data_IF_092996197076
#
_entry.id   IF_092996197076
#
_cell.length_a   1.000
_cell.length_b   1.000
_cell.length_c   1.000
_cell.angle_alpha   90.00
_cell.angle_beta   90.00
_cell.angle_gamma   90.00
#
_symmetry.space_group_name_H-M   'P 1'
#
loop_
_entity.id
_entity.type
_entity.pdbx_description
1 polymer ?
#
# COMPACT_ATOMS: atom_id res chain seq x y z
N UNK A 1 -8.66 2.23 13.00
CA UNK A 1 -7.36 2.15 12.24
C UNK A 1 -6.80 1.09 11.55
N UNK A 2 -5.93 1.78 10.32
CA UNK A 2 -5.41 0.65 9.64
C UNK A 2 -4.35 -0.10 10.27
N UNK A 3 -4.01 -1.45 10.11
CA UNK A 3 -3.62 -2.46 10.47
C UNK A 3 -2.43 -2.45 10.34
N UNK A 4 -2.97 -3.05 9.11
CA UNK A 4 -1.92 -3.17 7.83
C UNK A 4 -2.19 -3.57 6.53
N UNK A 5 -1.34 -3.08 5.29
CA UNK A 5 -1.12 -3.22 4.37
C UNK A 5 -0.84 -4.35 3.19
N UNK A 6 -1.65 -5.24 2.25
CA UNK A 6 -0.62 -6.14 1.94
C UNK A 6 -1.06 -6.10 0.36
N UNK A 7 -0.38 -6.00 -0.76
CA UNK A 7 -0.68 -6.03 -2.29
C UNK A 7 0.18 -6.98 -2.68
N UNK A 8 -0.54 -7.77 -3.35
CA UNK A 8 -0.11 -8.82 -4.52
C UNK A 8 -1.12 -9.62 -5.09
N UNK A 9 -0.04 -10.59 -6.16
CA UNK A 9 -0.91 -10.44 -7.52
C UNK A 9 -1.75 -12.19 -7.52
N UNK A 10 -2.55 -12.68 -8.22
CA UNK A 10 -3.07 -13.63 -8.58
C UNK A 10 -2.22 -15.08 -8.26
N UNK A 11 -1.15 -15.34 -8.42
CA UNK A 11 -0.13 -16.25 -7.56
C UNK A 11 0.19 -16.09 -6.33
N UNK A 12 -0.13 -14.86 -5.37
CA UNK A 12 -0.19 -14.92 -3.72
C UNK A 12 0.98 -14.31 -4.03
N UNK A 13 2.15 -13.91 -4.35
CA UNK A 13 3.50 -13.30 -4.23
C UNK A 13 3.21 -12.18 -4.09
N UNK A 14 3.02 -11.65 -2.85
CA UNK A 14 3.28 -9.98 -2.13
C UNK A 14 4.19 -9.29 -3.18
N UNK A 15 4.29 -8.00 -3.45
CA UNK A 15 4.50 -7.14 -3.88
C UNK A 15 5.40 -5.73 -2.96
N UNK A 16 3.92 -5.75 -2.17
CA UNK A 16 4.46 -4.58 -1.35
C UNK A 16 3.81 -4.74 0.40
N UNK A 17 4.51 -4.55 1.30
CA UNK A 17 3.54 -4.85 2.56
C UNK A 17 4.00 -3.48 3.30
N UNK A 18 3.20 -2.97 4.72
CA UNK A 18 3.04 -1.83 5.34
C UNK A 18 2.70 -2.71 6.44
N UNK A 19 2.56 -2.40 7.56
CA UNK A 19 2.08 -2.28 9.34
C UNK A 19 2.50 -1.06 9.82
N UNK A 20 0.91 -1.17 10.31
CA UNK A 20 1.64 -0.02 11.21
C UNK A 20 1.04 -0.68 12.81
N UNK A 21 0.73 -1.16 13.04
CA UNK A 21 0.78 -1.80 14.62
C UNK A 21 1.78 -3.01 14.56
N UNK A 22 2.83 -2.89 15.77
CA UNK A 22 3.64 -3.30 16.17
C UNK A 22 3.55 -4.75 16.04
N UNK A 23 4.10 -5.97 15.33
CA UNK A 23 3.70 -7.70 15.16
C UNK A 23 5.24 -8.38 14.76
N UNK A 24 5.48 -9.52 15.64
CA UNK A 24 6.58 -9.84 15.51
C UNK A 24 6.46 -10.35 13.68
N UNK A 25 8.03 -10.52 13.31
CA UNK A 25 8.00 -11.16 11.77
C UNK A 25 7.14 -12.29 11.47
N UNK A 26 7.14 -13.27 12.25
CA UNK A 26 6.63 -14.35 12.27
C UNK A 26 5.08 -14.43 12.03
N UNK A 27 4.50 -13.32 13.27
CA UNK A 27 3.15 -13.08 12.97
C UNK A 27 2.73 -12.47 11.59
N UNK A 28 3.60 -11.69 11.15
CA UNK A 28 3.70 -10.78 9.79
C UNK A 28 3.55 -11.77 8.53
N UNK A 29 4.14 -12.95 8.70
CA UNK A 29 4.47 -13.38 7.51
C UNK A 29 3.30 -14.87 7.73
N UNK A 30 3.04 -15.33 8.89
CA UNK A 30 1.73 -15.99 9.09
C UNK A 30 0.19 -15.46 8.50
N UNK A 31 0.18 -14.28 9.04
CA UNK A 31 -0.67 -13.45 8.75
C UNK A 31 -1.21 -13.19 7.44
N UNK A 32 0.00 -13.00 6.43
CA UNK A 32 -0.17 -12.37 5.12
C UNK A 32 -0.26 -13.71 4.42
N UNK A 33 0.39 -14.79 4.96
CA UNK A 33 0.02 -16.25 4.15
C UNK A 33 -1.62 -16.09 3.74
N UNK A 34 -2.04 -16.47 5.04
CA UNK A 34 -3.65 -17.05 5.48
C UNK A 34 -4.59 -15.86 4.79
N UNK A 35 -4.16 -14.47 5.02
CA UNK A 35 -5.06 -13.86 4.46
C UNK A 35 -5.18 -13.72 2.63
N UNK A 36 -4.04 -13.91 2.23
CA UNK A 36 -3.71 -14.18 0.72
C UNK A 36 -4.48 -15.43 0.49
N UNK A 37 -4.41 -16.46 1.03
CA UNK A 37 -4.75 -17.54 0.96
C UNK A 37 -6.38 -17.49 1.02
N UNK A 38 -6.99 -17.18 1.77
CA UNK A 38 -8.75 -16.54 2.06
C UNK A 38 -9.26 -16.12 0.73
N UNK A 39 -8.22 -14.59 0.45
CA UNK A 39 -8.42 -13.83 -0.54
C UNK A 39 -8.78 -14.99 -1.87
N UNK A 40 -7.43 -15.13 -2.11
CA UNK A 40 -7.52 -16.29 -3.22
C UNK A 40 -8.82 -17.60 -3.75
N UNK A 41 -9.05 -18.07 -2.32
CA UNK A 41 -10.23 -18.74 -2.40
C UNK A 41 -11.29 -18.09 -2.95
N UNK A 42 -11.54 -17.14 -2.66
CA UNK A 42 -12.71 -16.53 -2.94
C UNK A 42 -12.98 -16.74 -4.36
N UNK A 43 -14.44 -16.38 -4.43
CA UNK A 43 -15.61 -16.52 -5.53
C UNK A 43 -15.78 -15.07 -6.08
N UNK A 44 -15.75 -15.02 -7.36
CA UNK A 44 -16.54 -13.78 -7.61
C UNK A 44 -17.68 -13.35 -7.64
N UNK A 45 -18.08 -12.32 -7.21
CA UNK A 45 -19.53 -11.81 -6.67
C UNK A 45 -19.16 -11.95 -4.38
N UNK A 46 -18.40 -12.43 -3.95
CA UNK A 46 -18.49 -12.74 -2.98
C UNK A 46 -18.48 -11.02 -2.19
N UNK A 47 -18.23 -10.96 -1.14
CA UNK A 47 -17.96 -9.59 -0.52
C UNK A 47 -16.57 -9.50 -0.44
N UNK A 48 -16.24 -7.91 -0.51
CA UNK A 48 -15.20 -7.89 -0.67
C UNK A 48 -14.53 -7.62 1.13
N UNK A 49 -15.19 -8.03 2.13
CA UNK A 49 -14.86 -7.90 3.46
C UNK A 49 -14.80 -9.65 4.02
N UNK A 50 -13.00 -9.61 4.55
CA UNK A 50 -12.96 -10.84 5.11
C UNK A 50 -12.99 -10.80 7.00
N UNK A 51 -13.79 -11.37 7.58
CA UNK A 51 -13.51 -11.27 9.16
C UNK A 51 -12.45 -11.61 9.80
N UNK A 52 -11.54 -11.51 10.37
CA UNK A 52 -9.98 -12.21 10.88
C UNK A 52 -10.55 -12.70 12.31
N UNK A 53 -11.75 -12.68 12.68
CA UNK A 53 -12.05 -12.97 14.27
C UNK A 53 -11.60 -14.40 14.51
N UNK A 54 -11.09 -14.62 15.79
CA UNK A 54 -10.39 -16.09 16.03
C UNK A 54 -9.35 -16.29 15.60
N UNK A 55 -8.35 -15.33 15.02
CA UNK A 55 -7.02 -15.96 14.72
C UNK A 55 -6.25 -14.69 15.70
N UNK A 56 -5.42 -15.80 16.76
CA UNK A 56 -4.76 -15.16 18.23
C UNK A 56 -3.37 -14.23 17.45
N UNK A 57 -3.37 -13.71 16.36
CA UNK A 57 -2.58 -12.77 15.89
C UNK A 57 -2.94 -11.38 15.27
N UNK A 58 -4.56 -11.20 14.79
CA UNK A 58 -4.95 -10.26 14.52
C UNK A 58 -6.44 -10.06 15.03
N UNK A 59 -6.86 -9.17 15.52
CA UNK A 59 -7.88 -8.77 15.99
C UNK A 59 -9.22 -7.62 14.96
N UNK A 60 -9.64 -7.91 14.03
CA UNK A 60 -10.18 -7.05 12.84
C UNK A 60 -10.60 -7.56 11.70
N UNK A 61 -10.79 -6.93 11.32
CA UNK A 61 -11.12 -7.16 9.43
C UNK A 61 -10.57 -7.09 8.33
N UNK A 62 -10.77 -7.92 7.27
CA UNK A 62 -9.15 -7.63 6.16
C UNK A 62 -10.30 -7.00 4.71
N UNK A 63 -10.39 -5.82 4.78
CA UNK A 63 -10.92 -5.15 3.44
C UNK A 63 -9.93 -5.70 2.04
N UNK A 64 -10.39 -5.61 0.84
CA UNK A 64 -9.90 -6.22 0.04
C UNK A 64 -10.34 -5.81 -1.58
N UNK A 65 -9.85 -5.35 -2.30
CA UNK A 65 -10.12 -5.43 -3.86
C UNK A 65 -9.55 -5.59 -4.94
N UNK A 66 -9.78 -6.29 -5.85
CA UNK A 66 -8.80 -6.24 -7.28
C UNK A 66 -9.15 -5.31 -8.60
N UNK A 67 -7.49 -4.98 -8.90
CA UNK A 67 -7.46 -4.50 -9.69
C UNK A 67 -6.42 -5.00 -10.59
N UNK A 68 -6.90 -5.18 -12.27
CA UNK A 68 -6.32 -5.79 -13.02
C UNK A 68 -5.58 -7.41 -12.36
N UNK A 69 -4.62 -7.53 -12.24
CA UNK A 69 -3.61 -8.43 -11.48
C UNK A 69 -3.49 -8.63 -10.16
N UNK A 70 -3.79 -7.67 -9.67
CA UNK A 70 -3.66 -7.60 -8.38
C UNK A 70 -4.57 -7.11 -7.14
N UNK A 71 -4.47 -7.60 -6.26
CA UNK A 71 -5.65 -7.48 -4.90
C UNK A 71 -4.52 -6.55 -4.05
N UNK A 72 -5.07 -5.49 -3.78
CA UNK A 72 -5.02 -4.91 -2.56
C UNK A 72 -5.90 -4.99 -1.15
N UNK A 73 -5.30 -5.36 0.00
CA UNK A 73 -5.93 -5.80 1.40
C UNK A 73 -5.27 -4.89 2.17
N UNK A 74 -6.20 -4.54 2.91
CA UNK A 74 -6.36 -3.34 4.11
C UNK A 74 -6.79 -3.61 5.53
N UNK A 75 -5.86 -4.54 6.44
CA UNK A 75 -6.86 -4.55 7.60
C UNK A 75 -7.10 -4.16 8.52
N UNK A 76 -8.00 -3.96 9.42
CA UNK A 76 -8.77 -2.31 9.64
C UNK A 76 -9.19 -3.01 10.96
N UNK A 77 -9.46 -2.17 12.08
CA UNK A 77 -10.23 -2.78 13.66
C UNK A 77 -11.57 -2.85 13.27
N UNK A 78 -12.12 -3.78 14.68
CA UNK A 78 -12.95 -4.09 14.11
C UNK A 78 -14.41 -2.93 14.12
N UNK A 79 -14.32 -1.85 14.51
CA UNK A 79 -15.13 -0.86 14.71
C UNK A 79 -14.84 0.07 14.02
N UNK A 80 -14.00 0.37 12.74
CA UNK A 80 -14.20 0.87 11.63
C UNK A 80 -14.97 0.59 10.63
N UNK A 81 -15.41 1.58 9.97
CA UNK A 81 -16.24 1.38 8.66
C UNK A 81 -15.43 0.62 7.40
N UNK A 82 -16.07 -0.42 6.81
CA UNK A 82 -15.50 -0.83 5.91
C UNK A 82 -15.64 -0.21 4.24
N UNK A 83 -16.72 0.43 4.64
CA UNK A 83 -16.66 1.26 3.40
C UNK A 83 -15.76 2.68 2.93
N UNK A 84 -15.47 3.23 4.23
CA UNK A 84 -14.37 4.17 4.54
C UNK A 84 -13.23 3.52 4.29
N UNK A 85 -12.94 2.45 4.43
CA UNK A 85 -11.45 1.59 4.00
C UNK A 85 -11.42 1.16 2.83
N UNK A 86 -12.47 0.87 1.98
CA UNK A 86 -12.36 0.46 0.89
C UNK A 86 -12.15 1.94 -0.01
N UNK A 87 -12.93 2.94 0.13
CA UNK A 87 -12.46 4.27 -0.04
C UNK A 87 -11.03 4.60 -0.19
N UNK A 88 -10.57 4.33 0.69
CA UNK A 88 -9.13 4.99 1.15
C UNK A 88 -8.10 3.86 0.33
N UNK A 89 -8.52 2.48 -0.15
CA UNK A 89 -7.64 1.87 -0.57
C UNK A 89 -7.84 2.02 -2.30
N UNK A 90 -9.01 2.19 -2.63
CA UNK A 90 -9.41 2.90 -3.99
C UNK A 90 -8.64 4.20 -4.42
N UNK A 91 -8.73 5.08 -3.17
CA UNK A 91 -7.71 6.41 -3.45
C UNK A 91 -6.44 5.94 -3.41
N UNK A 92 -5.80 5.29 -3.14
CA UNK A 92 -4.14 4.70 -3.03
C UNK A 92 -4.08 4.74 -4.33
N UNK A 93 -4.99 3.60 -5.41
CA UNK A 93 -4.67 3.05 -6.45
C UNK A 93 -5.08 4.11 -7.98
N UNK A 94 -5.78 5.06 -7.54
CA UNK A 94 -5.78 6.40 -7.81
C UNK A 94 -4.41 7.38 -8.11
N UNK A 95 -4.01 7.49 -7.22
CA UNK A 95 -2.90 8.29 -6.77
C UNK A 95 -1.64 7.50 -7.48
N UNK A 96 -1.52 5.72 -7.43
CA UNK A 96 -0.45 5.05 -8.01
C UNK A 96 -0.66 5.33 -9.08
N UNK A 97 -2.23 5.71 -10.44
CA UNK A 97 -2.06 5.45 -11.42
C UNK A 97 -1.77 6.82 -11.99
N UNK A 98 -2.27 8.28 -10.97
CA UNK A 98 -1.62 9.13 -11.70
C UNK A 98 -0.56 9.63 -11.34
N UNK A 99 0.32 9.04 -10.54
CA UNK A 99 1.60 9.37 -10.17
C UNK A 99 2.72 8.39 -11.47
N UNK A 100 2.62 7.10 -12.08
CA UNK A 100 2.92 6.33 -13.06
C UNK A 100 2.70 6.58 -14.08
N UNK A 101 0.95 6.75 -14.64
CA UNK A 101 0.70 7.33 -15.86
C UNK A 101 -0.16 5.79 -16.43
N UNK A 102 -1.05 5.39 -16.21
CA UNK A 102 -1.57 3.64 -16.26
C UNK A 102 -0.50 2.82 -15.51
N UNK A 103 -0.73 2.49 -14.16
CA UNK A 103 0.14 2.23 -13.40
C UNK A 103 0.47 0.68 -13.75
N UNK A 104 0.83 -0.40 -13.51
CA UNK A 104 0.95 -1.46 -13.90
C UNK A 104 1.68 -2.43 -12.52
N UNK A 105 1.81 -3.73 -13.03
CA UNK A 105 2.53 -4.65 -11.63
C UNK A 105 4.31 -4.30 -11.56
N UNK A 106 4.28 -4.44 -12.47
CA UNK A 106 5.92 -3.97 -12.55
C UNK A 106 6.44 -2.74 -12.19
N UNK A 107 5.77 -1.36 -12.17
CA UNK A 107 5.70 -0.51 -11.84
C UNK A 107 6.14 -0.43 -10.36
N UNK A 108 5.29 -0.82 -9.47
CA UNK A 108 4.92 -0.85 -8.42
C UNK A 108 6.43 -1.73 -7.55
N UNK A 109 6.38 -3.16 -8.77
CA UNK A 109 7.85 -3.83 -8.44
C UNK A 109 8.70 -3.24 -8.47
N UNK A 110 9.24 -2.52 -9.57
CA UNK A 110 10.70 -1.73 -9.93
C UNK A 110 10.62 -0.25 -9.18
N UNK A 111 9.60 0.33 -9.15
CA UNK A 111 9.94 1.34 -8.17
C UNK A 111 9.20 1.27 -6.74
N UNK A 112 9.17 0.42 -5.99
CA UNK A 112 8.88 0.44 -4.80
C UNK A 112 9.08 1.34 -3.62
N UNK A 113 9.95 1.96 -4.13
CA UNK A 113 10.09 3.37 -2.87
C UNK A 113 9.15 4.40 -3.34
N UNK A 114 8.75 4.58 -4.45
CA UNK A 114 7.79 5.80 -5.03
C UNK A 114 6.48 5.04 -4.98
N UNK A 115 6.22 3.51 -4.76
CA UNK A 115 4.96 3.14 -3.93
C UNK A 115 5.11 3.06 -2.80
N UNK A 116 5.62 3.30 -1.80
CA UNK A 116 5.67 3.47 -0.37
C UNK A 116 5.94 5.39 -0.15
N UNK A 117 6.30 5.91 -1.35
CA UNK A 117 5.93 7.72 -0.89
C UNK A 117 4.57 8.30 -0.97
N UNK A 118 4.17 7.34 -1.94
CA UNK A 118 2.69 7.76 -2.00
C UNK A 118 2.02 7.07 -1.08
N UNK A 119 1.75 6.49 -0.52
CA UNK A 119 1.37 5.82 0.58
C UNK A 119 1.81 6.58 1.99
N UNK A 120 2.75 6.48 2.58
CA UNK A 120 3.28 7.21 2.92
C UNK A 120 2.40 9.13 2.97
N UNK A 121 2.55 9.50 2.41
CA UNK A 121 2.03 10.98 1.78
C UNK A 121 0.07 10.95 2.00
N UNK A 122 -0.43 9.69 2.02
CA UNK A 122 -1.70 9.70 1.90
C UNK A 122 -1.75 9.06 3.37
N UNK A 123 -1.40 8.46 4.09
CA UNK A 123 -1.25 7.60 5.29
C UNK A 123 -0.51 7.78 6.20
N UNK A 124 -0.87 8.15 7.25
CA UNK A 124 0.43 8.46 8.84
C UNK A 124 -0.30 7.26 10.10
N UNK A 125 0.02 6.70 10.64
CA UNK A 125 0.09 6.02 11.68
C UNK A 125 -1.24 5.13 11.59
N UNK A 126 -1.61 4.56 10.26
CA UNK A 126 -2.44 3.92 10.02
C UNK A 126 -4.44 4.81 9.83
N UNK A 127 -3.72 6.26 9.90
CA UNK A 127 -4.85 6.97 9.60
C UNK A 127 -4.62 7.78 8.38
N UNK A 128 -5.86 8.64 7.60
CA UNK A 128 -5.85 8.95 6.21
C UNK A 128 -5.25 10.68 6.90
N UNK A 129 -3.82 10.96 6.42
CA UNK A 129 -3.35 11.99 6.51
C UNK A 129 -3.96 13.04 5.08
N UNK A 130 -3.77 12.72 4.05
CA UNK A 130 -4.08 13.54 2.57
C UNK A 130 -4.82 12.72 1.90
N UNK A 131 -6.12 13.38 1.13
CA UNK A 131 -7.29 12.92 0.78
C UNK A 131 -7.44 13.26 -0.92
N UNK A 132 -6.90 14.32 -1.22
CA UNK A 132 -6.58 15.21 -2.49
C UNK A 132 -5.44 14.44 -3.13
N UNK A 133 -5.64 13.44 -4.08
CA UNK A 133 -5.10 12.84 -4.95
C UNK A 133 -4.08 13.93 -5.42
N UNK A 134 -4.46 15.29 -5.83
CA UNK A 134 -3.69 16.44 -6.59
C UNK A 134 -2.81 16.63 -5.62
N UNK A 135 -2.87 16.88 -4.64
CA UNK A 135 -1.95 17.36 -3.94
C UNK A 135 -1.38 16.42 -3.30
N UNK A 136 -0.96 15.03 -3.26
CA UNK A 136 -0.56 13.72 -2.73
C UNK A 136 0.78 13.90 -4.02
N UNK A 137 0.15 13.91 -4.99
CA UNK A 137 0.71 13.48 -6.38
C UNK A 137 1.77 14.52 -6.66
N UNK A 138 1.69 15.62 -6.24
CA UNK A 138 2.14 17.07 -7.05
C UNK A 138 3.33 16.99 -5.99
N UNK A 139 3.12 16.59 -3.82
CA UNK A 139 4.10 16.61 -2.95
C UNK A 139 5.10 15.39 -3.41
N UNK A 140 4.69 13.96 -3.76
CA UNK A 140 5.24 12.73 -4.32
C UNK A 140 6.36 13.79 -5.89
N UNK A 141 6.08 13.97 -6.73
CA UNK A 141 6.86 14.72 -7.95
C UNK A 141 7.62 15.53 -7.63
N UNK A 142 7.27 16.47 -6.43
CA UNK A 142 8.11 17.47 -5.54
C UNK A 142 9.08 16.95 -4.73
N UNK A 143 9.37 15.86 -4.29
CA UNK A 143 10.31 14.99 -3.56
C UNK A 143 11.32 14.42 -5.08
N UNK A 144 10.96 13.93 -5.83
CA UNK A 144 11.75 13.23 -6.70
C UNK A 144 12.24 14.58 -7.71
N UNK A 145 11.93 15.66 -7.55
CA UNK A 145 12.88 16.84 -8.24
C UNK A 145 13.89 17.46 -7.09
N UNK A 146 13.71 17.21 -5.84
CA UNK A 146 14.59 17.36 -5.03
C UNK A 146 15.98 16.57 -4.77
N UNK A 147 15.24 15.23 -4.83
CA UNK A 147 16.08 14.38 -4.80
C UNK A 147 17.13 14.34 -5.96
N UNK A 148 16.95 14.25 -7.34
CA UNK A 148 17.60 14.62 -8.50
C UNK A 148 18.00 15.83 -8.26
N UNK A 149 17.78 16.72 -7.54
CA UNK A 149 18.95 17.89 -7.41
C UNK A 149 20.17 17.92 -6.46
N UNK A 150 19.29 17.13 -5.51
CA UNK A 150 20.98 16.80 -4.50
C UNK A 150 21.53 15.46 -5.20
N UNK A 151 21.28 14.63 -5.61
CA UNK A 151 21.87 13.85 -6.27
C UNK A 151 23.12 14.34 -7.75
N UNK A 152 22.39 15.66 -8.16
CA UNK A 152 23.32 16.37 -9.12
C UNK A 152 24.49 16.63 -8.53
N UNK A 153 24.44 17.86 -7.39
CA UNK A 153 24.91 18.20 -6.23
C UNK A 153 26.42 17.85 -5.97
N UNK A 154 25.97 16.02 -5.51
CA UNK A 154 26.41 15.09 -4.83
C UNK A 154 27.38 15.04 -6.01
N UNK A 155 26.95 14.52 -7.53
CA UNK A 155 28.05 14.46 -7.95
C UNK A 155 28.93 15.35 -8.88
N UNK A 156 28.51 16.59 -9.08
CA UNK A 156 29.06 17.69 -9.01
C UNK A 156 30.39 17.63 -8.17
N UNK A 157 30.44 17.83 -7.17
CA UNK A 157 31.29 17.76 -6.24
C UNK A 157 32.64 16.40 -5.89
N UNK A 158 31.75 15.26 -6.14
CA UNK A 158 32.49 14.00 -6.25
C UNK A 158 33.66 14.33 -7.36
N UNK A 159 32.96 15.15 -8.93
CA UNK A 159 33.92 15.36 -10.02
C UNK A 159 35.05 16.27 -9.78
N UNK A 160 34.79 17.06 -8.88
CA UNK A 160 35.93 18.30 -8.68
C UNK A 160 36.10 19.49 -9.54
N UNK A 161 34.62 19.91 -10.06
CA UNK A 161 34.04 20.44 -10.91
C UNK A 161 33.58 22.26 -10.22
N UNK A 162 33.52 21.83 -8.88
CA UNK A 162 33.46 23.22 -8.16
C UNK A 162 34.67 23.53 -7.22
#
# INVERSE_FOLDING_TARGET
MINFIIIFNRQGKIRLTRWYQYSTDKQKASLSQDVVTQILARKRGMCNILELDGRREARGKAIYKRYASLFFCFGIDWNDNELSGLEVLHKYVECLDQYFGNVCELDIIYNYSAAYQVMDEMLLGGHAQETNKKIVVKHCKGFDKLEESDSIVHNLRASNIA
#
